data_IF_994625301018
#
_entry.id   IF_994625301018
#
_cell.length_a   1.000
_cell.length_b   1.000
_cell.length_c   1.000
_cell.angle_alpha   90.00
_cell.angle_beta   90.00
_cell.angle_gamma   90.00
#
_symmetry.space_group_name_H-M   'P 1'
#
loop_
_entity.id
_entity.type
_entity.pdbx_description
1 polymer ?
#
# COMPACT_ATOMS: atom_id res chain seq x y z
N UNK A 1 16.57 21.64 -24.66
CA UNK A 1 15.67 20.25 -23.58
C UNK A 1 14.95 19.82 -24.85
N UNK A 2 15.21 18.30 -25.16
CA UNK A 2 14.42 17.61 -25.82
C UNK A 2 13.04 17.62 -25.75
N UNK A 3 11.79 17.96 -26.53
CA UNK A 3 10.86 18.24 -26.09
C UNK A 3 10.19 16.77 -26.03
N UNK A 4 10.33 15.99 -26.16
CA UNK A 4 9.94 14.15 -25.27
C UNK A 4 10.48 14.50 -24.17
N UNK A 5 11.29 14.65 -23.33
CA UNK A 5 12.03 14.63 -22.18
C UNK A 5 11.07 15.88 -21.57
N UNK A 6 11.16 16.65 -21.45
CA UNK A 6 10.39 18.12 -21.09
C UNK A 6 8.60 17.55 -21.11
N UNK A 7 8.11 16.56 -22.30
CA UNK A 7 6.79 16.27 -22.06
C UNK A 7 6.34 15.50 -20.84
N UNK A 8 7.57 14.76 -20.79
CA UNK A 8 8.07 13.14 -19.72
C UNK A 8 7.65 13.74 -18.41
N UNK A 9 8.61 14.76 -18.34
CA UNK A 9 8.68 15.57 -16.89
C UNK A 9 7.11 16.18 -16.71
N UNK A 10 7.24 16.69 -17.71
CA UNK A 10 5.44 17.54 -16.97
C UNK A 10 4.42 16.70 -16.91
N UNK A 11 4.10 15.86 -17.91
CA UNK A 11 3.16 14.61 -17.33
C UNK A 11 3.30 14.04 -16.04
N UNK A 12 4.62 13.70 -16.09
CA UNK A 12 5.02 13.09 -14.48
C UNK A 12 4.83 13.95 -13.34
N UNK A 13 5.54 14.46 -13.24
CA UNK A 13 5.00 15.87 -12.42
C UNK A 13 3.21 16.37 -12.28
N UNK A 14 2.37 16.37 -13.48
CA UNK A 14 1.03 16.65 -13.00
C UNK A 14 0.17 15.11 -12.66
N UNK A 15 0.93 13.87 -13.17
CA UNK A 15 0.47 13.12 -12.34
C UNK A 15 0.62 12.77 -11.32
N UNK A 16 1.52 13.17 -10.77
CA UNK A 16 2.05 13.01 -9.36
C UNK A 16 1.23 14.12 -8.24
N UNK A 17 1.71 15.07 -8.95
CA UNK A 17 0.55 15.89 -8.20
C UNK A 17 -1.00 15.45 -8.09
N UNK A 18 -1.36 15.33 -9.38
CA UNK A 18 -3.09 14.75 -9.14
C UNK A 18 -3.28 13.66 -8.51
N UNK A 19 -1.80 12.40 -8.61
CA UNK A 19 -2.21 11.65 -7.18
C UNK A 19 -2.12 11.95 -5.86
N UNK A 20 -1.55 12.87 -5.45
CA UNK A 20 -1.18 13.33 -4.17
C UNK A 20 -2.93 14.45 -3.75
N UNK A 21 -3.43 15.54 -5.17
CA UNK A 21 -4.56 15.80 -5.00
C UNK A 21 -5.52 14.73 -4.20
N UNK A 22 -5.93 13.49 -5.54
CA UNK A 22 -6.36 12.68 -4.83
C UNK A 22 -6.77 11.92 -3.47
N UNK A 23 -5.37 12.07 -3.19
CA UNK A 23 -5.11 11.45 -1.62
C UNK A 23 -5.56 12.58 -0.63
N UNK A 24 -5.08 13.60 -0.60
CA UNK A 24 -4.85 15.02 0.29
C UNK A 24 -6.30 15.87 0.60
N UNK A 25 -6.57 16.24 -1.12
CA UNK A 25 -7.65 17.11 -0.95
C UNK A 25 -8.74 16.91 -1.18
N UNK A 26 -9.23 15.22 -2.44
CA UNK A 26 -9.93 14.98 -2.23
C UNK A 26 -10.95 14.37 -1.77
N UNK A 27 -10.42 13.84 -0.52
CA UNK A 27 -10.78 13.26 0.78
C UNK A 27 -11.45 14.76 1.66
N UNK A 28 -10.80 15.47 2.20
CA UNK A 28 -11.02 16.55 2.58
C UNK A 28 -12.49 17.27 2.46
N UNK A 29 -12.34 17.44 0.61
CA UNK A 29 -13.59 17.79 -0.02
C UNK A 29 -14.86 16.96 0.34
N UNK A 30 -14.30 15.70 -0.21
CA UNK A 30 -15.44 14.70 0.38
C UNK A 30 -15.93 15.06 1.59
N UNK A 31 -15.11 14.73 2.61
CA UNK A 31 -15.36 15.08 4.03
C UNK A 31 -16.36 16.02 4.24
N UNK A 32 -16.18 17.26 3.97
CA UNK A 32 -16.69 18.72 4.11
C UNK A 32 -17.68 18.03 3.21
N UNK A 33 -18.02 17.56 2.20
CA UNK A 33 -19.41 17.68 1.85
C UNK A 33 -20.39 16.70 2.84
N UNK A 34 -19.85 15.69 3.29
CA UNK A 34 -20.76 14.31 3.76
C UNK A 34 -21.18 15.09 5.34
N UNK A 35 -20.05 15.03 5.55
CA UNK A 35 -20.46 16.17 7.38
C UNK A 35 -21.93 16.65 7.33
N UNK A 36 -22.38 17.43 6.17
CA UNK A 36 -23.77 17.58 6.55
C UNK A 36 -24.65 16.72 6.53
N UNK A 37 -24.27 15.13 6.33
CA UNK A 37 -25.38 14.05 6.48
C UNK A 37 -24.50 13.28 7.87
N UNK A 38 -23.17 13.23 7.94
CA UNK A 38 -23.18 12.20 9.15
C UNK A 38 -22.19 12.93 9.89
N UNK A 39 -22.70 13.53 11.10
CA UNK A 39 -22.19 14.67 11.87
C UNK A 39 -20.95 14.15 12.32
N UNK A 40 -19.86 15.28 12.55
CA UNK A 40 -18.05 14.98 13.18
C UNK A 40 -18.23 14.65 14.98
N UNK A 41 -18.98 13.28 15.47
CA UNK A 41 -18.44 13.41 16.84
C UNK A 41 -17.26 13.33 17.49
N UNK A 42 -16.78 14.58 18.07
CA UNK A 42 -15.83 15.11 19.09
C UNK A 42 -15.49 14.12 19.91
N UNK A 43 -14.27 14.42 20.71
CA UNK A 43 -14.11 13.71 22.23
C UNK A 43 -15.28 13.58 23.35
N UNK A 44 -15.65 15.05 22.87
CA UNK A 44 -16.58 15.59 24.18
C UNK A 44 -18.04 14.67 23.68
N UNK A 45 -18.42 14.35 22.65
CA UNK A 45 -19.46 13.79 21.98
C UNK A 45 -19.46 11.89 21.97
N UNK A 46 -18.67 11.74 23.23
CA UNK A 46 -18.27 9.95 22.94
C UNK A 46 -19.87 8.89 23.19
N UNK A 47 -20.24 9.70 24.14
CA UNK A 47 -21.56 9.10 24.10
C UNK A 47 -22.63 9.08 22.89
N UNK A 48 -23.05 9.50 22.16
CA UNK A 48 -23.41 9.91 21.05
C UNK A 48 -22.73 9.13 20.17
N UNK A 49 -21.40 9.03 19.95
CA UNK A 49 -20.10 8.66 18.59
C UNK A 49 -20.59 7.13 18.96
N UNK A 50 -20.67 6.79 20.18
CA UNK A 50 -20.75 5.36 20.92
C UNK A 50 -22.41 4.83 20.04
N UNK A 51 -23.03 5.08 20.42
CA UNK A 51 -24.58 5.27 20.29
C UNK A 51 -24.68 5.12 18.22
N UNK A 52 -23.67 5.59 17.59
CA UNK A 52 -24.10 5.55 15.93
C UNK A 52 -22.87 4.71 15.56
N UNK A 53 -21.90 4.36 16.22
CA UNK A 53 -21.23 3.09 16.02
C UNK A 53 -21.87 1.56 16.49
N UNK A 54 -22.75 1.75 17.59
CA UNK A 54 -23.31 0.59 17.67
C UNK A 54 -24.45 0.23 17.10
N UNK A 55 -24.76 1.50 16.37
CA UNK A 55 -25.88 1.47 15.33
C UNK A 55 -25.70 0.95 14.02
N UNK A 56 -24.57 1.43 13.41
CA UNK A 56 -23.65 1.12 11.99
C UNK A 56 -23.12 -0.32 12.49
N UNK A 57 -22.80 -0.69 12.89
CA UNK A 57 -22.10 -2.16 13.50
C UNK A 57 -22.62 -3.12 12.90
N UNK A 58 -24.07 -3.30 12.69
CA UNK A 58 -24.70 -4.26 11.80
C UNK A 58 -24.34 -4.66 10.75
N UNK A 59 -24.36 -3.16 9.86
CA UNK A 59 -24.01 -2.67 8.49
C UNK A 59 -22.44 -3.04 8.31
N UNK A 60 -21.61 -2.72 9.04
CA UNK A 60 -20.24 -3.34 8.94
C UNK A 60 -20.29 -5.08 8.88
N UNK A 61 -20.88 -5.94 9.68
CA UNK A 61 -20.82 -6.80 9.44
C UNK A 61 -21.52 -7.46 8.05
N UNK A 62 -22.80 -6.83 7.90
CA UNK A 62 -23.12 -7.29 6.55
C UNK A 62 -22.61 -6.97 5.42
N UNK A 63 -21.91 -5.78 5.03
CA UNK A 63 -21.08 -5.18 4.24
C UNK A 63 -19.86 -6.13 4.47
N UNK A 64 -19.19 -6.70 5.18
CA UNK A 64 -17.66 -7.75 5.37
C UNK A 64 -18.60 -8.82 4.84
N UNK A 65 -19.44 -9.84 5.11
CA UNK A 65 -19.65 -10.77 4.74
C UNK A 65 -20.03 -10.51 3.39
N UNK A 66 -20.70 -9.45 2.60
CA UNK A 66 -21.17 -9.08 1.22
C UNK A 66 -19.97 -9.10 0.27
N UNK A 67 -19.12 -8.39 0.61
CA UNK A 67 -17.73 -8.18 -0.03
C UNK A 67 -16.89 -9.47 -0.04
N UNK A 68 -16.77 -10.15 1.02
CA UNK A 68 -16.25 -11.77 1.21
C UNK A 68 -17.18 -12.59 -0.14
N UNK A 69 -17.71 -12.54 0.12
CA UNK A 69 -18.92 -13.36 -0.49
C UNK A 69 -19.12 -12.90 -2.05
N UNK A 70 -18.54 -11.78 -2.44
CA UNK A 70 -18.73 -11.16 -3.85
C UNK A 70 -16.75 -11.44 -3.98
N UNK A 71 -16.00 -11.65 -3.67
CA UNK A 71 -14.66 -12.18 -3.58
C UNK A 71 -14.37 -13.77 -3.93
N UNK A 72 -15.14 -14.55 -3.29
CA UNK A 72 -15.37 -15.67 -3.01
C UNK A 72 -16.29 -15.97 -4.52
N UNK A 73 -16.99 -15.57 -4.51
CA UNK A 73 -18.08 -15.76 -6.13
C UNK A 73 -16.95 -15.46 -6.64
N UNK A 74 -16.89 -14.00 -7.03
CA UNK A 74 -15.44 -13.58 -8.40
C UNK A 74 -14.45 -14.46 -8.53
N UNK A 75 -13.71 -15.66 -7.44
CA UNK A 75 -12.72 -16.33 -8.03
C UNK A 75 -13.62 -17.93 -8.18
N UNK A 76 -14.74 -17.88 -7.84
CA UNK A 76 -15.22 -19.31 -8.10
C UNK A 76 -15.85 -19.44 -9.07
N UNK A 77 -16.39 -18.28 -9.69
CA UNK A 77 -16.92 -17.92 -11.24
C UNK A 77 -16.01 -17.52 -12.16
N UNK A 78 -14.74 -17.46 -12.16
CA UNK A 78 -13.44 -16.65 -12.73
C UNK A 78 -13.92 -15.66 -13.47
N UNK A 79 -15.28 -14.84 -12.89
CA UNK A 79 -16.12 -13.23 -13.15
C UNK A 79 -14.35 -12.06 -13.12
N UNK A 80 -13.55 -11.91 -13.90
CA UNK A 80 -12.70 -11.27 -13.46
C UNK A 80 -12.79 -9.74 -12.57
N UNK A 81 -14.03 -9.09 -13.11
CA UNK A 81 -15.12 -8.04 -12.77
C UNK A 81 -15.48 -7.76 -11.18
N UNK A 82 -16.12 -8.93 -10.69
CA UNK A 82 -16.71 -9.00 -9.75
C UNK A 82 -15.89 -9.39 -8.51
N UNK A 83 -14.76 -10.30 -8.84
CA UNK A 83 -13.24 -10.12 -7.54
C UNK A 83 -12.51 -8.59 -7.70
N UNK A 84 -12.81 -8.17 -9.07
CA UNK A 84 -12.33 -6.74 -8.75
C UNK A 84 -13.09 -5.24 -8.06
N UNK A 85 -14.23 -5.57 -7.70
CA UNK A 85 -15.13 -4.75 -7.54
C UNK A 85 -14.87 -5.09 -6.06
N UNK A 86 -14.79 -6.38 -5.58
CA UNK A 86 -14.81 -6.96 -4.63
C UNK A 86 -13.28 -6.58 -3.59
N UNK A 87 -11.76 -6.96 -4.37
CA UNK A 87 -11.07 -6.24 -4.29
C UNK A 87 -10.86 -4.72 -3.66
N UNK A 88 -11.46 -3.80 -5.09
CA UNK A 88 -11.29 -2.46 -4.64
C UNK A 88 -12.39 -1.91 -3.17
N UNK A 89 -13.58 -2.96 -2.95
CA UNK A 89 -14.21 -2.65 -2.05
C UNK A 89 -13.63 -3.09 -0.36
N UNK A 90 -12.78 -3.84 -0.30
CA UNK A 90 -11.40 -4.12 0.97
C UNK A 90 -10.30 -2.88 0.71
N UNK A 91 -10.11 -2.51 0.14
CA UNK A 91 -8.81 -1.13 0.04
C UNK A 91 -9.71 -0.19 0.03
N UNK A 92 -10.60 0.36 -0.16
CA UNK A 92 -11.42 1.26 0.06
C UNK A 92 -11.30 1.88 2.00
N UNK A 93 -11.59 1.01 2.21
CA UNK A 93 -11.19 1.60 4.25
C UNK A 93 -9.63 1.57 4.22
N UNK A 94 -9.03 0.93 3.77
CA UNK A 94 -7.49 0.73 3.70
C UNK A 94 -7.06 2.50 2.84
N UNK A 95 -7.85 2.79 2.23
CA UNK A 95 -7.76 4.01 1.55
C UNK A 95 -8.26 5.54 2.14
N UNK A 96 -9.56 5.20 3.33
CA UNK A 96 -9.45 5.87 3.82
C UNK A 96 -9.15 6.30 5.24
N UNK A 97 -7.96 5.41 5.68
CA UNK A 97 -7.06 5.52 6.59
C UNK A 97 -5.82 6.40 6.23
N UNK A 98 -5.56 6.32 4.91
CA UNK A 98 -4.51 7.42 4.36
C UNK A 98 -4.93 8.83 4.38
N UNK A 99 -6.11 8.85 4.09
CA UNK A 99 -7.11 9.96 3.09
C UNK A 99 -6.71 11.64 4.77
N UNK A 100 -6.23 10.84 5.81
CA UNK A 100 -6.31 11.96 6.74
C UNK A 100 -7.11 13.06 7.35
N UNK A 101 -8.22 12.50 6.92
CA UNK A 101 -9.93 13.20 7.58
C UNK A 101 -9.65 12.46 8.24
N UNK A 102 -9.77 12.30 9.65
CA UNK A 102 -11.00 13.45 10.79
C UNK A 102 -12.16 11.83 11.08
N UNK A 103 -11.86 11.05 12.24
CA UNK A 103 -12.77 10.72 12.78
C UNK A 103 -13.08 9.33 12.65
N UNK A 104 -13.90 8.13 13.57
CA UNK A 104 -13.47 6.71 12.98
C UNK A 104 -14.75 6.44 12.46
N UNK A 105 -15.58 7.41 12.08
CA UNK A 105 -16.97 7.22 11.13
C UNK A 105 -17.95 8.47 10.49
N UNK A 106 -17.00 9.61 10.46
CA UNK A 106 -17.40 10.48 9.58
C UNK A 106 -16.65 11.09 8.09
N UNK A 107 -17.61 11.50 7.37
CA UNK A 107 -17.63 11.71 6.03
C UNK A 107 -16.74 10.26 5.41
N UNK A 108 -15.39 10.67 4.82
CA UNK A 108 -14.80 9.44 4.09
C UNK A 108 -14.30 8.31 5.65
N UNK A 109 -14.64 8.82 6.22
CA UNK A 109 -14.04 7.86 7.46
C UNK A 109 -15.57 6.60 7.35
N UNK A 110 -16.65 6.69 6.85
CA UNK A 110 -18.01 6.29 6.53
C UNK A 110 -17.43 4.71 5.72
N UNK A 111 -16.67 4.63 4.86
CA UNK A 111 -15.66 3.57 4.16
C UNK A 111 -14.68 2.78 5.79
N UNK A 112 -14.58 2.69 6.27
CA UNK A 112 -14.22 2.35 8.01
C UNK A 112 -15.69 0.74 7.98
N UNK A 113 -16.77 1.44 7.64
CA UNK A 113 -17.47 0.73 8.62
C UNK A 113 -17.49 -1.32 7.89
N UNK A 114 -16.79 -1.15 6.91
CA UNK A 114 -16.13 -2.84 6.55
C UNK A 114 -15.31 -3.02 7.20
N UNK A 115 -14.63 -2.58 8.03
CA UNK A 115 -13.72 -2.96 8.81
C UNK A 115 -14.38 -2.82 10.09
N UNK A 116 -15.00 -1.90 10.82
CA UNK A 116 -15.82 -2.31 12.16
C UNK A 116 -15.70 -3.77 13.00
N UNK A 117 -16.04 -4.59 11.64
CA UNK A 117 -16.14 -6.09 12.60
C UNK A 117 -14.38 -6.54 13.17
N UNK A 118 -14.13 -6.26 12.25
CA UNK A 118 -11.75 -6.86 12.57
C UNK A 118 -11.56 -5.59 14.01
N UNK A 119 -12.24 -4.35 13.88
CA UNK A 119 -12.10 -3.44 15.19
C UNK A 119 -12.98 -4.23 16.09
N UNK A 120 -13.88 -4.51 16.34
CA UNK A 120 -14.80 -5.22 17.25
C UNK A 120 -14.20 -6.19 17.81
N UNK A 121 -13.85 -7.01 16.92
CA UNK A 121 -13.85 -8.47 17.31
C UNK A 121 -11.94 -8.02 17.99
N UNK A 122 -11.50 -7.73 17.62
CA UNK A 122 -10.02 -7.79 18.42
C UNK A 122 -9.41 -6.38 17.93
N UNK A 123 -8.68 -5.50 18.39
CA UNK A 123 -7.45 -4.62 17.80
C UNK A 123 -6.33 -4.93 17.59
N UNK A 124 -6.03 -6.15 18.23
CA UNK A 124 -4.90 -6.84 18.02
C UNK A 124 -4.69 -7.15 17.01
N UNK A 125 -5.80 -7.60 15.85
CA UNK A 125 -6.17 -7.89 14.66
C UNK A 125 -5.00 -6.75 13.99
N UNK A 126 -5.44 -6.13 13.96
CA UNK A 126 -4.83 -4.87 13.14
C UNK A 126 -3.39 -4.45 13.15
N UNK A 127 -2.88 -5.09 14.68
CA UNK A 127 -0.98 -5.14 14.52
C UNK A 127 -0.32 -6.17 13.95
N UNK A 128 -1.36 -7.13 13.29
CA UNK A 128 -0.26 -7.66 12.77
C UNK A 128 0.04 -7.61 11.28
N UNK A 129 0.04 -6.34 11.09
CA UNK A 129 1.48 -5.90 10.45
C UNK A 129 2.33 -5.21 11.12
N UNK A 130 2.52 -4.73 12.42
CA UNK A 130 3.23 -4.28 12.79
C UNK A 130 5.20 -4.65 12.75
N UNK A 131 5.37 -5.57 11.89
CA UNK A 131 6.82 -5.92 11.54
C UNK A 131 7.29 -4.53 10.56
N UNK A 132 5.98 -3.67 10.40
CA UNK A 132 6.51 -3.18 8.65
C UNK A 132 7.17 -1.91 9.49
N UNK A 133 6.70 -1.31 10.57
CA UNK A 133 6.64 -0.22 11.54
C UNK A 133 8.10 -0.41 11.44
N UNK A 134 8.97 -1.15 11.94
CA UNK A 134 10.33 -1.41 12.62
C UNK A 134 11.51 -0.12 11.21
N UNK A 135 11.47 -0.22 9.75
CA UNK A 135 12.02 0.91 9.21
C UNK A 135 11.68 2.50 10.04
N UNK A 136 10.43 2.54 10.11
CA UNK A 136 10.36 3.81 10.72
C UNK A 136 10.80 3.94 11.91
N UNK A 137 10.81 3.17 12.93
CA UNK A 137 11.25 3.52 14.47
C UNK A 137 12.66 3.30 14.29
N UNK A 138 13.78 2.58 13.74
CA UNK A 138 15.28 2.53 12.86
C UNK A 138 15.19 4.22 12.46
N UNK A 139 14.57 4.49 11.80
CA UNK A 139 15.23 5.72 11.32
C UNK A 139 14.85 7.36 11.92
N UNK A 140 13.35 6.81 13.03
CA UNK A 140 13.22 7.98 14.01
C UNK A 140 14.04 8.24 15.05
N UNK A 141 14.84 6.93 15.47
CA UNK A 141 16.30 7.01 16.25
C UNK A 141 16.88 7.73 15.81
N UNK A 142 17.12 8.14 14.59
CA UNK A 142 18.47 8.58 14.04
C UNK A 142 17.64 10.38 13.76
N UNK A 143 16.49 10.77 13.55
CA UNK A 143 16.29 11.78 13.19
C UNK A 143 14.49 12.11 13.86
N UNK A 144 14.04 12.87 13.64
CA UNK A 144 12.60 13.11 14.93
C UNK A 144 11.27 12.01 14.20
N UNK A 145 11.04 11.87 14.72
CA UNK A 145 9.55 11.15 14.10
C UNK A 145 8.93 11.46 13.09
N UNK A 146 8.66 12.85 12.87
CA UNK A 146 7.72 13.59 11.77
C UNK A 146 8.92 13.83 10.65
N UNK A 147 10.05 14.13 11.22
CA UNK A 147 11.06 14.16 9.97
C UNK A 147 11.17 12.93 9.34
N UNK A 148 11.03 11.27 9.93
CA UNK A 148 11.16 10.31 9.33
C UNK A 148 10.08 10.18 8.36
N UNK A 149 8.83 9.98 8.91
CA UNK A 149 7.59 10.39 8.70
C UNK A 149 7.91 10.95 7.00
N UNK A 150 7.94 12.23 6.96
CA UNK A 150 8.05 13.33 6.11
C UNK A 150 9.13 12.89 5.20
N UNK A 151 10.12 12.23 5.44
CA UNK A 151 11.33 11.57 4.59
C UNK A 151 10.85 10.49 3.66
N UNK A 152 9.69 9.18 4.32
CA UNK A 152 9.58 8.51 3.28
C UNK A 152 8.21 9.12 2.42
N UNK A 153 7.16 10.21 2.80
CA UNK A 153 6.47 10.70 1.81
C UNK A 153 7.44 11.55 0.60
N UNK A 154 8.55 12.19 0.57
CA UNK A 154 9.11 12.72 -0.08
C UNK A 154 9.98 12.12 -0.82
N UNK A 155 10.61 10.97 -0.26
CA UNK A 155 11.16 10.01 -1.28
C UNK A 155 10.27 9.51 -1.92
N UNK A 156 8.96 9.12 -1.61
CA UNK A 156 8.32 8.54 -2.18
C UNK A 156 7.53 9.16 -3.85
N UNK A 157 7.44 10.16 -3.54
CA UNK A 157 6.88 11.01 -4.34
C UNK A 157 7.81 11.43 -5.60
N UNK A 158 9.16 11.67 -4.82
CA UNK A 158 10.32 11.99 -6.01
C UNK A 158 10.47 10.24 -6.56
N UNK A 159 11.02 9.03 -6.10
CA UNK A 159 10.38 8.13 -6.75
C UNK A 159 10.24 7.80 -7.85
N UNK A 160 8.77 7.86 -7.48
CA UNK A 160 7.31 7.68 -8.31
C UNK A 160 7.45 8.50 -9.44
N UNK A 161 7.71 9.99 -9.28
CA UNK A 161 7.71 10.74 -10.22
C UNK A 161 9.26 10.50 -11.15
N UNK A 162 9.95 9.86 -10.79
CA UNK A 162 11.74 9.91 -11.77
C UNK A 162 10.91 8.51 -12.40
N UNK A 163 10.25 7.78 -11.79
CA UNK A 163 10.12 6.30 -11.91
C UNK A 163 9.14 6.29 -13.40
N UNK A 164 8.14 7.08 -13.32
CA UNK A 164 6.99 7.74 -14.45
C UNK A 164 7.61 8.65 -15.58
N UNK A 165 8.21 9.42 -14.66
CA UNK A 165 9.34 10.47 -15.93
C UNK A 165 9.80 9.10 -17.08
N UNK A 166 10.57 8.66 -16.29
CA UNK A 166 11.55 7.60 -17.14
C UNK A 166 10.69 6.61 -17.64
N UNK A 167 9.76 5.76 -17.63
CA UNK A 167 8.49 5.19 -18.48
C UNK A 167 8.04 5.99 -19.38
N UNK A 168 7.55 7.25 -19.56
CA UNK A 168 7.03 8.03 -20.47
C UNK A 168 7.71 8.48 -21.33
N UNK A 169 9.00 8.76 -21.16
CA UNK A 169 10.52 8.63 -21.88
C UNK A 169 10.82 8.26 -22.53
N UNK A 170 10.87 6.42 -22.35
CA UNK A 170 10.84 5.48 -22.73
C UNK A 170 10.08 4.86 -23.89
N UNK A 171 8.96 5.07 -23.70
CA UNK A 171 7.69 4.62 -24.64
C UNK A 171 7.76 5.94 -25.28
N UNK A 172 7.75 7.12 -25.09
CA UNK A 172 7.78 7.86 -26.42
C UNK A 172 9.24 7.98 -27.92
N UNK A 173 9.81 7.31 -26.62
CA UNK A 173 10.94 6.75 -27.75
C UNK A 173 10.98 5.07 -28.38
N UNK A 174 9.89 4.72 -28.46
CA UNK A 174 9.73 3.33 -28.82
C UNK A 174 10.37 1.97 -27.98
N UNK A 175 11.16 2.73 -26.62
CA UNK A 175 11.98 1.54 -26.32
C UNK A 175 10.91 0.49 -25.74
N UNK A 176 11.33 -0.81 -25.69
CA UNK A 176 10.41 -2.08 -25.56
C UNK A 176 10.21 -2.03 -24.13
N UNK A 177 11.76 -2.41 -23.64
CA UNK A 177 11.96 -3.10 -22.29
C UNK A 177 13.19 -1.71 -21.85
N UNK A 178 12.81 -1.10 -20.86
CA UNK A 178 12.87 0.40 -20.39
C UNK A 178 14.42 0.11 -19.18
N UNK A 179 15.51 -0.19 -19.06
CA UNK A 179 16.67 -0.36 -18.36
C UNK A 179 17.71 1.13 -18.24
N UNK A 180 17.28 2.16 -18.47
CA UNK A 180 18.10 3.19 -17.96
C UNK A 180 17.42 3.89 -17.09
N UNK A 181 17.72 5.18 -16.38
CA UNK A 181 17.82 5.86 -15.56
C UNK A 181 16.94 5.29 -14.17
N UNK A 182 16.10 5.83 -13.68
CA UNK A 182 15.44 4.88 -12.72
C UNK A 182 15.45 3.45 -12.19
N UNK A 183 14.95 3.08 -13.57
CA UNK A 183 15.22 1.91 -14.13
C UNK A 183 16.26 0.69 -14.08
N UNK A 184 17.83 1.86 -13.73
CA UNK A 184 18.89 1.04 -13.49
C UNK A 184 18.85 1.05 -12.14
N UNK A 185 18.21 1.71 -10.81
CA UNK A 185 18.48 1.64 -9.82
C UNK A 185 17.35 0.46 -9.11
N UNK A 186 16.46 0.58 -9.78
CA UNK A 186 15.10 0.02 -9.34
C UNK A 186 14.26 -0.72 -10.49
N UNK A 187 13.91 -1.90 -10.77
CA UNK A 187 13.19 -3.08 -11.61
C UNK A 187 11.62 -2.49 -11.69
N UNK A 188 11.00 -1.76 -10.48
CA UNK A 188 10.29 -1.11 -10.37
C UNK A 188 9.68 0.05 -9.60
N UNK A 189 10.48 1.11 -10.00
CA UNK A 189 10.66 2.36 -9.03
C UNK A 189 9.32 3.10 -9.12
N UNK A 190 8.43 2.90 -9.59
CA UNK A 190 7.12 3.30 -9.45
C UNK A 190 6.36 2.48 -8.20
N UNK A 191 6.42 1.20 -8.67
CA UNK A 191 5.94 0.53 -7.24
C UNK A 191 6.50 0.54 -5.66
N UNK A 192 7.79 0.92 -6.11
CA UNK A 192 8.68 1.24 -5.15
C UNK A 192 8.67 2.93 -4.27
N UNK A 193 8.21 3.84 -5.15
CA UNK A 193 7.52 5.60 -5.19
C UNK A 193 6.42 5.39 -4.34
N UNK A 194 5.19 4.77 -4.60
CA UNK A 194 4.17 4.23 -4.35
C UNK A 194 4.27 3.62 -2.89
N UNK A 195 5.11 2.49 -2.42
CA UNK A 195 5.16 2.19 -1.33
C UNK A 195 5.93 3.04 -0.37
N UNK A 196 6.53 3.31 -0.97
CA UNK A 196 7.29 4.30 0.39
C UNK A 196 6.68 5.65 0.26
N UNK A 197 5.47 6.46 -0.22
CA UNK A 197 4.99 7.49 -0.04
C UNK A 197 3.52 6.64 0.89
N UNK A 198 2.83 6.02 0.27
CA UNK A 198 1.68 5.20 1.17
C UNK A 198 2.00 5.05 2.43
N UNK A 199 3.10 4.25 2.98
CA UNK A 199 4.40 4.13 4.04
C UNK A 199 4.29 5.38 4.73
N UNK A 200 4.98 6.54 3.82
CA UNK A 200 4.95 7.89 5.22
C UNK A 200 3.61 8.30 5.19
N UNK A 201 2.63 8.10 4.52
CA UNK A 201 1.54 8.26 5.11
C UNK A 201 0.71 7.43 6.14
N UNK A 202 0.89 5.88 5.97
CA UNK A 202 0.47 5.23 6.87
C UNK A 202 1.09 5.60 8.38
N UNK A 203 2.37 5.97 8.16
CA UNK A 203 3.04 6.48 9.93
C UNK A 203 2.88 8.17 10.58
N UNK A 204 1.60 8.42 9.45
CA UNK A 204 1.88 10.45 9.92
C UNK A 204 0.51 10.18 11.73
N UNK A 205 -0.02 9.18 11.85
CA UNK A 205 -0.82 9.19 13.02
C UNK A 205 0.14 9.42 13.92
N UNK A 206 1.35 8.45 14.08
CA UNK A 206 2.23 8.27 15.11
C UNK A 206 3.09 9.52 14.96
N UNK A 207 3.08 10.52 14.96
CA UNK A 207 4.22 11.65 14.83
C UNK A 207 2.69 12.99 15.08
N UNK A 208 1.61 13.18 14.23
CA UNK A 208 0.74 14.04 14.01
C UNK A 208 -0.06 14.08 15.22
N UNK A 209 -0.09 12.87 15.83
CA UNK A 209 -1.05 12.46 17.00
C UNK A 209 -2.57 12.16 16.22
N UNK A 210 -3.38 11.65 17.37
CA UNK A 210 -4.70 11.29 16.88
C UNK A 210 -5.78 12.83 16.91
N UNK A 211 -6.12 12.76 15.47
CA UNK A 211 -7.41 14.49 15.29
C UNK A 211 -8.46 14.40 16.51
N UNK A 212 -8.59 14.72 17.31
CA UNK A 212 -10.00 14.31 18.10
C UNK A 212 -10.40 13.20 18.34
N UNK A 213 -9.21 12.22 19.18
CA UNK A 213 -9.34 11.38 20.00
C UNK A 213 -9.87 10.24 19.56
N UNK A 214 -10.19 9.64 18.12
CA UNK A 214 -10.51 8.60 17.86
C UNK A 214 -9.14 7.27 17.52
N UNK A 215 -8.94 6.85 19.04
CA UNK A 215 -8.04 5.94 18.62
C UNK A 215 -8.17 4.73 17.72
N UNK A 216 -7.52 4.81 16.80
CA UNK A 216 -7.57 3.31 16.01
C UNK A 216 -6.39 2.79 15.63
N UNK A 217 -5.51 1.55 16.12
CA UNK A 217 -4.43 1.46 16.13
C UNK A 217 -3.73 1.45 14.30
N UNK A 218 -2.47 1.96 14.44
CA UNK A 218 -1.63 2.28 13.48
C UNK A 218 -2.20 0.85 12.33
N UNK A 219 -3.01 1.66 10.73
CA UNK A 219 -3.18 0.05 9.86
C UNK A 219 -2.13 -0.32 9.36
N UNK A 220 -1.52 -1.10 10.19
CA UNK A 220 -0.31 -1.55 9.45
C UNK A 220 -0.58 -2.97 9.01
N UNK A 221 -1.91 -3.74 9.22
CA UNK A 221 -1.93 -4.55 8.74
C UNK A 221 -2.76 -4.33 7.58
N UNK A 222 -3.65 -3.62 7.00
CA UNK A 222 -3.94 -3.05 5.80
C UNK A 222 -2.97 -2.30 4.82
N UNK A 223 -2.00 -1.91 5.37
CA UNK A 223 -0.91 -1.37 4.92
C UNK A 223 0.05 -2.34 4.55
N UNK A 224 -0.17 -3.35 5.04
CA UNK A 224 1.11 -4.52 4.83
C UNK A 224 0.26 -5.48 3.45
N UNK A 225 -0.80 -5.61 4.01
CA UNK A 225 -1.93 -5.87 2.88
C UNK A 225 -1.77 -5.53 1.23
N UNK A 226 -2.08 -4.16 1.22
CA UNK A 226 -1.98 -3.30 0.30
C UNK A 226 -0.88 -3.60 -0.31
N UNK A 227 0.58 -3.44 0.62
CA UNK A 227 2.01 -3.94 -0.20
C UNK A 227 2.03 -5.20 -0.64
N UNK A 228 1.37 -5.96 0.02
CA UNK A 228 1.58 -7.39 -0.77
C UNK A 228 0.78 -7.73 -1.58
N UNK A 229 -0.12 -6.98 -2.03
CA UNK A 229 -1.03 -6.97 -3.68
C UNK A 229 0.21 -6.03 -4.78
N UNK A 230 0.51 -5.26 -4.33
CA UNK A 230 1.36 -4.68 -5.03
C UNK A 230 2.48 -5.42 -5.69
N UNK A 231 3.16 -6.17 -4.23
CA UNK A 231 4.46 -6.97 -4.86
C UNK A 231 3.91 -7.78 -5.86
N UNK A 232 2.69 -8.49 -5.48
CA UNK A 232 1.95 -9.81 -6.58
C UNK A 232 2.23 -9.26 -7.87
N UNK A 233 1.58 -8.01 -8.09
CA UNK A 233 1.67 -7.36 -9.24
C UNK A 233 3.00 -7.22 -9.61
N UNK A 234 3.66 -6.66 -9.28
CA UNK A 234 5.62 -6.59 -9.66
C UNK A 234 6.07 -7.92 -9.73
N UNK A 235 5.72 -8.96 -9.31
CA UNK A 235 6.27 -10.58 -9.45
C UNK A 235 5.38 -11.06 -10.66
N UNK A 236 4.68 -10.96 -10.69
CA UNK A 236 3.47 -11.36 -11.94
C UNK A 236 4.01 -10.67 -13.00
N UNK A 237 4.54 -9.32 -13.30
CA UNK A 237 5.05 -8.38 -14.63
C UNK A 237 6.58 -9.35 -14.31
N UNK A 238 7.35 -9.19 -13.58
CA UNK A 238 8.43 -9.64 -13.75
C UNK A 238 8.57 -11.30 -14.61
N UNK A 239 7.61 -11.92 -14.47
CA UNK A 239 6.64 -13.56 -15.12
C UNK A 239 6.73 -12.96 -16.15
N UNK A 240 5.82 -12.62 -16.52
CA UNK A 240 5.29 -11.76 -18.22
C UNK A 240 6.95 -11.37 -18.92
N UNK A 241 7.58 -10.38 -17.95
CA UNK A 241 8.22 -9.81 -19.15
C UNK A 241 9.53 -10.50 -19.24
N UNK A 242 9.82 -12.19 -18.27
CA UNK A 242 10.93 -13.23 -18.78
C UNK A 242 10.51 -13.89 -20.06
N UNK A 243 9.10 -14.13 -19.88
CA UNK A 243 8.49 -14.79 -21.03
C UNK A 243 8.25 -14.04 -22.72
N UNK A 244 8.04 -12.52 -22.30
CA UNK A 244 8.26 -11.65 -23.38
C UNK A 244 9.66 -11.48 -24.03
N UNK A 245 10.46 -11.18 -23.34
CA UNK A 245 12.35 -10.89 -23.65
C UNK A 245 13.52 -11.73 -23.33
N UNK A 246 13.16 -12.95 -22.59
CA UNK A 246 13.25 -13.48 -22.86
C UNK A 246 14.99 -13.57 -21.87
N UNK A 247 16.12 -14.53 -22.53
CA UNK A 247 17.78 -13.70 -21.63
C UNK A 247 17.66 -12.33 -21.33
N UNK A 248 17.36 -11.33 -22.57
CA UNK A 248 17.47 -10.34 -22.47
C UNK A 248 16.72 -9.20 -20.91
N UNK A 249 15.97 -9.62 -20.73
CA UNK A 249 15.59 -9.50 -19.30
C UNK A 249 15.88 -10.16 -18.26
N UNK A 250 16.59 -11.59 -17.98
CA UNK A 250 17.10 -12.22 -17.45
C UNK A 250 18.35 -11.40 -16.73
N UNK A 251 19.11 -10.87 -17.71
CA UNK A 251 20.32 -10.13 -17.77
C UNK A 251 19.92 -8.89 -16.81
N UNK A 252 19.20 -8.54 -17.07
CA UNK A 252 18.65 -6.85 -16.69
C UNK A 252 18.43 -7.75 -15.25
N UNK A 253 17.60 -8.47 -14.75
CA UNK A 253 16.81 -8.67 -13.75
C UNK A 253 18.63 -9.10 -12.79
N UNK A 254 19.22 -9.57 -13.20
CA UNK A 254 20.51 -10.14 -12.60
C UNK A 254 21.11 -8.80 -12.31
N UNK A 255 21.58 -7.95 -13.21
CA UNK A 255 22.02 -6.98 -12.83
C UNK A 255 21.65 -5.41 -11.68
N UNK A 256 20.26 -5.23 -11.86
CA UNK A 256 19.42 -4.38 -11.13
C UNK A 256 18.74 -5.00 -10.57
N UNK A 257 18.64 -4.70 -8.86
CA UNK A 257 17.58 -4.81 -8.08
C UNK A 257 16.23 -4.42 -7.95
N UNK A 258 15.32 -5.66 -7.32
CA UNK A 258 14.03 -5.36 -7.48
C UNK A 258 13.40 -4.52 -7.66
N UNK A 259 13.31 -3.69 -5.78
CA UNK A 259 12.95 -2.67 -5.55
C UNK A 259 14.11 -2.04 -5.26
N UNK A 260 15.02 -1.95 -4.26
CA UNK A 260 15.80 -1.16 -3.73
C UNK A 260 17.29 -1.37 -4.01
N UNK A 261 18.17 -1.15 -3.80
CA UNK A 261 19.73 -1.90 -3.46
C UNK A 261 19.44 -2.29 -2.21
N UNK A 262 19.79 -3.90 -1.59
CA UNK A 262 20.12 -4.31 -0.59
C UNK A 262 21.24 -4.80 -0.85
N UNK A 263 22.31 -5.03 0.69
CA UNK A 263 23.01 -6.17 0.84
C UNK A 263 22.98 -7.20 0.50
N UNK A 264 24.05 -7.83 -0.04
CA UNK A 264 24.59 -9.25 -0.52
C UNK A 264 23.67 -10.03 0.49
N UNK A 265 23.68 -9.89 1.76
CA UNK A 265 23.23 -11.06 3.08
C UNK A 265 21.56 -10.97 2.73
N UNK A 266 21.12 -9.84 2.65
CA UNK A 266 19.95 -9.23 3.03
C UNK A 266 19.13 -10.26 1.28
N UNK A 267 19.69 -9.64 0.13
CA UNK A 267 19.14 -10.50 -1.10
C UNK A 267 19.32 -11.59 -0.78
N UNK A 268 20.59 -12.95 -0.61
CA UNK A 268 20.51 -13.78 -0.18
C UNK A 268 19.40 -14.56 0.83
N UNK A 269 18.98 -13.62 2.09
CA UNK A 269 18.15 -14.09 2.93
C UNK A 269 16.35 -14.30 2.71
N UNK A 270 15.81 -12.70 1.88
CA UNK A 270 15.26 -13.41 1.25
C UNK A 270 14.93 -14.12 0.26
N UNK A 271 16.01 -14.46 -0.71
CA UNK A 271 16.00 -15.42 -1.76
C UNK A 271 15.60 -16.50 -0.95
N UNK A 272 16.01 -17.03 0.21
CA UNK A 272 16.30 -18.53 0.33
C UNK A 272 14.23 -18.70 0.56
N UNK A 273 13.74 -18.39 1.33
CA UNK A 273 12.43 -19.54 1.64
C UNK A 273 11.72 -19.12 -0.01
N UNK A 274 11.95 -18.08 -1.16
CA UNK A 274 11.63 -18.84 -2.67
C UNK A 274 11.91 -19.93 -3.02
N UNK A 275 13.72 -19.86 -2.68
CA UNK A 275 14.38 -20.97 -3.22
C UNK A 275 13.52 -22.31 -2.39
N UNK A 276 13.55 -22.41 -1.23
CA UNK A 276 12.70 -23.80 -0.78
C UNK A 276 11.01 -24.15 -1.07
N UNK A 277 10.53 -23.18 -1.20
CA UNK A 277 8.88 -23.26 -1.76
C UNK A 277 9.35 -23.63 -3.33
N UNK A 278 10.22 -23.21 -4.42
CA UNK A 278 9.72 -23.26 -5.61
C UNK A 278 10.91 -24.10 -6.62
N UNK A 279 11.68 -24.39 -5.64
CA UNK A 279 13.63 -24.91 -6.43
C UNK A 279 14.49 -23.95 -6.70
N UNK A 280 14.07 -22.45 -7.46
CA UNK A 280 14.69 -21.47 -8.16
C UNK A 280 14.30 -20.04 -7.28
N UNK A 281 14.95 -19.66 -7.44
CA UNK A 281 15.25 -17.85 -6.87
C UNK A 281 14.18 -16.91 -7.13
N UNK A 282 13.29 -17.38 -8.35
CA UNK A 282 11.92 -16.00 -8.75
C UNK A 282 11.07 -17.11 -9.01
N UNK A 283 9.94 -16.52 -9.03
CA UNK A 283 8.23 -16.96 -9.72
C UNK A 283 8.05 -16.62 -11.18
N UNK A 284 8.26 -17.77 -11.71
CA UNK A 284 7.93 -18.06 -13.67
C UNK A 284 6.52 -17.56 -14.09
N UNK A 285 5.28 -17.80 -12.73
CA UNK A 285 3.93 -17.72 -12.95
C UNK A 285 3.41 -16.71 -12.22
N UNK A 286 2.60 -16.53 -12.89
CA UNK A 286 1.48 -15.52 -11.73
C UNK A 286 0.81 -16.21 -10.48
N UNK A 287 0.87 -17.44 -10.59
CA UNK A 287 0.26 -18.51 -9.72
C UNK A 287 1.53 -18.58 -8.50
N UNK A 288 2.92 -18.65 -8.87
CA UNK A 288 3.68 -19.04 -7.77
C UNK A 288 4.30 -17.44 -7.32
N UNK A 289 3.76 -15.99 -8.02
CA UNK A 289 3.73 -14.99 -7.98
C UNK A 289 3.24 -14.57 -6.31
N UNK A 290 2.01 -15.14 -6.56
CA UNK A 290 1.13 -15.08 -5.39
C UNK A 290 1.41 -16.20 -4.53
N UNK A 291 2.07 -17.30 -4.63
CA UNK A 291 2.17 -18.11 -3.14
C UNK A 291 3.26 -17.79 -2.55
N UNK A 292 4.29 -17.29 -3.32
CA UNK A 292 5.42 -16.53 -2.75
C UNK A 292 4.89 -14.99 -2.04
N UNK A 293 3.61 -14.13 -2.51
CA UNK A 293 3.50 -13.47 -1.84
C UNK A 293 2.73 -13.67 -0.06
N UNK A 294 1.75 -14.63 -0.43
CA UNK A 294 1.39 -15.16 0.54
C UNK A 294 1.91 -15.88 1.69
N UNK A 295 3.44 -16.54 1.28
CA UNK A 295 4.46 -16.81 2.12
C UNK A 295 5.14 -15.88 2.96
N UNK A 296 5.61 -14.77 1.87
CA UNK A 296 5.97 -13.72 3.03
C UNK A 296 5.09 -12.92 3.80
N UNK A 297 3.67 -12.82 3.62
CA UNK A 297 2.92 -12.73 4.40
C UNK A 297 2.56 -12.91 5.32
N UNK A 298 2.61 -14.18 5.60
CA UNK A 298 2.37 -15.54 6.85
C UNK A 298 3.75 -15.04 8.11
N UNK A 299 5.22 -14.48 7.02
CA UNK A 299 6.50 -14.35 7.84
C UNK A 299 5.96 -13.27 8.20
N UNK A 300 5.77 -12.24 7.59
CA UNK A 300 5.71 -10.76 7.80
C UNK A 300 4.71 -10.86 9.28
N UNK A 301 3.65 -11.07 9.34
CA UNK A 301 2.36 -11.57 10.08
C UNK A 301 2.88 -12.27 11.29
N UNK A 302 3.34 -13.33 11.29
CA UNK A 302 4.15 -13.91 12.39
C UNK A 302 5.30 -13.06 13.06
N UNK A 303 6.34 -12.79 12.28
CA UNK A 303 7.16 -11.14 12.90
C UNK A 303 6.69 -10.69 13.52
N UNK A 304 5.32 -10.31 13.10
CA UNK A 304 4.82 -8.97 13.93
C UNK A 304 4.06 -8.92 15.09
N UNK A 305 3.84 -10.53 15.25
CA UNK A 305 3.39 -10.85 17.45
C UNK A 305 4.62 -10.34 18.05
N UNK A 306 5.39 -10.67 17.99
CA UNK A 306 6.61 -10.07 19.03
C UNK A 306 6.45 -8.64 19.25
N UNK A 307 6.67 -7.93 17.51
CA UNK A 307 6.18 -6.32 17.69
C UNK A 307 5.16 -5.77 18.30
N UNK A 308 4.04 -6.50 17.85
CA UNK A 308 2.74 -6.38 18.73
C UNK A 308 2.55 -5.98 19.80
N UNK A 309 3.43 -6.85 20.70
CA UNK A 309 2.98 -6.45 22.22
C UNK A 309 4.48 -5.55 22.87
N UNK A 310 5.31 -4.59 21.58
CA UNK A 310 6.21 -3.43 22.17
C UNK A 310 6.54 -2.66 21.74
N UNK A 311 4.99 -2.30 20.49
CA UNK A 311 5.01 -1.14 19.69
C UNK A 311 3.20 -1.26 20.27
N UNK A 312 2.86 0.43 20.64
CA UNK A 312 1.48 0.86 21.21
C UNK A 312 0.30 0.50 19.83
#
# INVERSE_FOLDING_TARGET
>A
MNYRLASALALSMLFTMALLYATLSLPAALHTYLIEYFPDYGLAEWVEARRVVEALRPIGYVSLLTVTALVAAGFASKRFKASLLGSLAVDLPTFSYFASTMFFLAGVGLFRLLWIPFIDMDPWLLKLGHAVLLPYVALSILVTPKLAGLAFILAGCFVFSFGTATWLYGRSRGVELIDFWAYRLSRHPQYLGFLLWSYGLMVTPLWWGWVKGGYVPTPSLPWLLAALIVMTVALSEEALLTKRFGERYIRYREAVPFLFPAPRKLRSATARPIKLLLDRPYPTSVKEAFLVTVLYGALLIASSIPVAYFLP
#
